data_IF_890399034262
#
_entry.id   IF_890399034262
#
_cell.length_a   1.000
_cell.length_b   1.000
_cell.length_c   1.000
_cell.angle_alpha   90.00
_cell.angle_beta   90.00
_cell.angle_gamma   90.00
#
_symmetry.space_group_name_H-M   'P 1'
#
loop_
_entity.id
_entity.type
_entity.pdbx_description
1 polymer ?
#
# COMPACT_ATOMS: atom_id res chain seq x y z
N UNK A 1 -10.97 7.21 37.53
CA UNK A 1 -11.71 6.90 36.55
C UNK A 1 -10.93 6.50 35.21
N UNK A 2 -9.48 6.59 35.15
CA UNK A 2 -8.38 6.26 34.42
C UNK A 2 -8.10 4.67 34.45
N UNK A 3 -8.59 3.89 35.32
CA UNK A 3 -8.19 2.25 35.78
C UNK A 3 -9.04 2.09 34.62
N UNK A 4 -10.37 1.93 34.75
CA UNK A 4 -11.81 1.33 34.47
C UNK A 4 -10.95 1.62 32.78
N UNK A 5 -11.11 2.57 31.84
CA UNK A 5 -10.56 3.12 30.38
C UNK A 5 -9.35 2.22 29.92
N UNK A 6 -8.19 1.83 31.13
CA UNK A 6 -7.60 0.94 30.41
C UNK A 6 -8.06 -0.90 30.55
N UNK A 7 -8.84 -1.09 31.77
CA UNK A 7 -9.26 -2.50 31.25
C UNK A 7 -9.97 -2.25 30.02
N UNK A 8 -10.82 -1.36 30.05
CA UNK A 8 -12.02 -1.61 28.94
C UNK A 8 -11.32 -2.21 27.74
N UNK A 9 -10.01 -1.36 27.40
CA UNK A 9 -9.39 -1.58 25.58
C UNK A 9 -8.83 -2.42 25.81
N UNK A 10 -7.94 -3.45 26.91
CA UNK A 10 -7.77 -4.40 27.07
C UNK A 10 -8.91 -5.93 26.89
N UNK A 11 -9.22 -5.32 27.80
CA UNK A 11 -10.94 -6.38 27.30
C UNK A 11 -11.05 -6.31 25.90
N UNK A 12 -11.30 -5.15 24.85
CA UNK A 12 -11.70 -5.37 23.79
C UNK A 12 -10.49 -5.91 23.29
N UNK A 13 -9.05 -5.60 23.24
CA UNK A 13 -8.32 -6.16 22.28
C UNK A 13 -8.04 -7.55 22.61
N UNK A 14 -8.10 -8.98 23.69
CA UNK A 14 -8.36 -9.66 23.68
C UNK A 14 -9.34 -10.66 22.90
N UNK A 15 -10.77 -10.01 23.00
CA UNK A 15 -11.66 -10.50 22.33
C UNK A 15 -11.79 -10.43 20.98
N UNK A 16 -10.61 -8.80 20.45
CA UNK A 16 -10.20 -8.84 19.28
C UNK A 16 -9.28 -10.06 18.45
N UNK A 17 -9.00 -10.21 19.15
CA UNK A 17 -7.29 -11.27 18.93
C UNK A 17 -8.05 -12.48 18.93
N UNK A 18 -8.90 -12.93 19.47
CA UNK A 18 -9.65 -14.19 20.17
C UNK A 18 -10.45 -14.45 18.78
N UNK A 19 -11.44 -13.22 18.32
CA UNK A 19 -11.96 -13.13 17.09
C UNK A 19 -11.42 -13.59 15.94
N UNK A 20 -9.80 -13.02 15.87
CA UNK A 20 -9.00 -13.62 14.56
C UNK A 20 -8.84 -14.12 14.69
N UNK A 21 -8.46 -14.99 15.65
CA UNK A 21 -7.61 -16.35 15.81
C UNK A 21 -8.89 -17.13 15.44
N UNK A 22 -9.93 -16.83 15.75
CA UNK A 22 -11.32 -18.16 15.29
C UNK A 22 -11.73 -18.00 13.95
N UNK A 23 -11.34 -16.92 12.95
CA UNK A 23 -11.28 -16.90 11.29
C UNK A 23 -10.40 -17.51 10.78
N UNK A 24 -8.88 -17.01 11.41
CA UNK A 24 -8.03 -17.85 10.95
C UNK A 24 -7.95 -19.59 11.25
N UNK A 25 -8.96 -20.18 12.24
CA UNK A 25 -8.80 -21.45 12.55
C UNK A 25 -10.04 -22.12 11.39
N UNK A 26 -10.65 -20.89 11.30
CA UNK A 26 -11.72 -21.21 10.26
C UNK A 26 -11.50 -21.25 8.66
N UNK A 27 -10.08 -21.69 8.77
CA UNK A 27 -9.56 -20.65 7.31
C UNK A 27 -9.77 -19.75 6.35
N UNK A 28 -10.35 -18.69 7.00
CA UNK A 28 -10.35 -17.18 6.54
C UNK A 28 -9.03 -16.80 6.31
N UNK A 29 -8.60 -16.70 5.18
CA UNK A 29 -7.36 -16.02 5.37
C UNK A 29 -7.28 -14.38 5.31
N UNK A 30 -7.05 -14.18 6.47
CA UNK A 30 -6.90 -12.85 7.08
C UNK A 30 -5.55 -11.78 6.08
N UNK A 31 -6.20 -10.34 5.58
CA UNK A 31 -5.35 -9.73 5.17
C UNK A 31 -5.80 -9.41 3.72
N UNK A 32 -4.75 -9.08 3.34
CA UNK A 32 -5.19 -9.00 1.38
C UNK A 32 -4.53 -10.03 0.44
N UNK A 33 -5.46 -10.99 -0.11
CA UNK A 33 -5.23 -11.80 -1.11
C UNK A 33 -3.77 -11.72 -1.90
N UNK A 34 -2.98 -12.64 -1.05
CA UNK A 34 -1.58 -12.68 -2.14
C UNK A 34 -1.99 -13.13 -3.97
N UNK A 35 -1.10 -12.33 -4.86
CA UNK A 35 -2.02 -12.36 -5.87
C UNK A 35 -2.50 -11.71 -6.87
N UNK A 36 -3.55 -10.91 -5.94
CA UNK A 36 -4.28 -9.59 -6.87
C UNK A 36 -2.83 -8.52 -7.31
N UNK A 37 -2.97 -8.21 -8.74
CA UNK A 37 -2.49 -7.03 -9.11
C UNK A 37 -3.42 -5.72 -8.52
N UNK A 38 -2.89 -4.82 -7.49
CA UNK A 38 -3.57 -4.07 -7.18
C UNK A 38 -3.66 -3.02 -8.25
N UNK A 39 -4.78 -2.59 -8.56
CA UNK A 39 -4.59 -1.44 -9.24
C UNK A 39 -3.56 -0.20 -8.53
N UNK A 40 -2.54 0.11 -8.74
CA UNK A 40 -1.65 1.25 -8.05
C UNK A 40 -2.68 2.48 -8.38
N UNK A 41 -2.53 3.81 -7.56
CA UNK A 41 -3.25 4.81 -7.91
C UNK A 41 -2.51 5.42 -8.88
N UNK A 42 -1.27 5.27 -9.68
CA UNK A 42 -0.30 5.80 -10.58
C UNK A 42 -0.80 5.11 -11.66
N UNK A 43 -2.05 4.14 -11.83
CA UNK A 43 -1.98 3.29 -13.39
C UNK A 43 -2.90 4.34 -14.19
N UNK A 44 -3.72 5.32 -13.75
CA UNK A 44 -4.38 6.09 -14.93
C UNK A 44 -3.05 7.21 -15.51
N UNK A 45 -1.89 7.34 -15.01
CA UNK A 45 -1.16 8.41 -15.67
C UNK A 45 0.19 7.20 -15.96
N UNK A 46 0.23 5.99 -15.98
CA UNK A 46 1.23 5.51 -15.77
C UNK A 46 2.06 5.83 -16.56
N UNK A 47 1.64 5.69 -17.74
CA UNK A 47 2.44 6.17 -19.10
C UNK A 47 3.32 7.15 -19.36
N UNK A 48 2.72 8.17 -18.79
CA UNK A 48 3.31 9.58 -19.07
C UNK A 48 4.39 9.23 -17.73
N UNK A 49 4.39 9.02 -16.58
CA UNK A 49 4.89 8.42 -15.88
C UNK A 49 6.11 8.10 -16.24
N UNK A 50 6.28 6.93 -16.72
CA UNK A 50 7.37 5.89 -17.25
C UNK A 50 8.23 7.24 -18.15
N UNK A 51 7.34 7.26 -19.49
CA UNK A 51 7.82 8.76 -20.34
C UNK A 51 9.09 9.47 -19.62
N UNK A 52 8.37 10.63 -18.61
CA UNK A 52 9.19 11.65 -17.96
C UNK A 52 10.15 10.92 -17.24
N UNK A 53 10.12 9.88 -16.56
CA UNK A 53 10.89 8.97 -15.87
C UNK A 53 12.13 8.86 -16.94
N UNK A 54 11.89 7.99 -18.04
CA UNK A 54 13.03 7.95 -19.09
C UNK A 54 13.68 8.92 -19.52
N UNK A 55 12.64 10.17 -19.59
CA UNK A 55 13.58 11.61 -19.73
C UNK A 55 14.44 12.33 -18.73
N UNK A 56 14.90 11.33 -17.59
CA UNK A 56 15.29 11.71 -16.74
C UNK A 56 14.74 12.75 -15.82
N UNK A 57 13.58 13.25 -15.32
CA UNK A 57 12.73 14.15 -15.15
C UNK A 57 12.94 13.62 -13.71
N UNK A 58 12.94 14.32 -12.65
CA UNK A 58 13.24 14.25 -10.91
C UNK A 58 11.61 14.08 -10.85
N UNK A 59 11.88 12.74 -9.79
CA UNK A 59 10.59 12.22 -8.98
C UNK A 59 9.69 13.54 -8.75
N UNK A 60 9.82 13.95 -7.70
CA UNK A 60 9.53 15.66 -7.33
C UNK A 60 8.72 15.58 -8.01
N UNK A 61 9.55 16.95 -9.29
CA UNK A 61 8.92 17.27 -10.26
C UNK A 61 8.01 16.57 -11.25
N UNK A 62 8.17 15.17 -11.68
CA UNK A 62 7.02 14.85 -11.92
C UNK A 62 5.80 14.29 -10.79
N UNK A 63 6.00 14.50 -9.43
CA UNK A 63 4.84 14.55 -8.74
C UNK A 63 3.93 16.12 -8.94
N UNK A 64 5.03 17.35 -8.28
CA UNK A 64 4.25 18.96 -8.31
C UNK A 64 3.63 19.15 -9.21
N UNK A 65 4.51 18.98 -10.89
CA UNK A 65 4.22 19.38 -12.51
C UNK A 65 3.55 18.94 -12.86
N UNK A 66 3.47 17.58 -12.84
CA UNK A 66 2.92 16.31 -13.57
C UNK A 66 1.70 15.57 -13.45
N UNK A 67 1.67 15.50 -11.83
CA UNK A 67 0.20 14.97 -11.42
C UNK A 67 -0.20 15.91 -10.52
N UNK A 68 0.07 16.50 -9.39
CA UNK A 68 -0.29 17.31 -8.51
C UNK A 68 -0.97 16.36 -7.22
N UNK A 69 -0.85 15.17 -7.27
CA UNK A 69 -1.02 14.07 -6.25
C UNK A 69 0.02 12.74 -5.81
N UNK A 70 -0.16 12.20 -4.74
CA UNK A 70 1.04 11.09 -4.60
C UNK A 70 1.94 11.27 -3.76
N UNK A 71 2.84 11.30 -3.08
CA UNK A 71 4.08 11.02 -2.43
C UNK A 71 5.10 10.06 -3.14
N UNK A 72 6.93 11.20 -3.14
CA UNK A 72 7.46 10.60 -3.35
C UNK A 72 7.61 8.91 -2.84
N UNK A 73 7.21 8.59 -1.89
CA UNK A 73 7.90 7.21 -1.91
C UNK A 73 7.22 6.04 -2.65
N UNK A 74 5.76 6.78 -2.59
CA UNK A 74 4.98 5.92 -3.39
C UNK A 74 5.20 5.79 -4.91
N UNK A 75 5.64 7.22 -5.16
CA UNK A 75 5.92 6.79 -6.78
C UNK A 75 7.09 6.23 -7.02
N UNK A 76 8.20 6.57 -6.19
CA UNK A 76 9.38 5.47 -6.23
C UNK A 76 9.26 4.22 -6.24
N UNK A 77 8.51 3.41 -5.24
CA UNK A 77 8.06 2.27 -5.22
C UNK A 77 7.19 1.65 -6.35
N UNK A 78 6.22 2.81 -6.65
CA UNK A 78 5.57 1.97 -8.44
C UNK A 78 6.43 2.05 -9.17
N UNK A 79 7.77 2.55 -9.38
CA UNK A 79 8.57 2.98 -10.55
C UNK A 79 9.74 2.13 -10.26
N UNK A 80 9.83 1.52 -8.95
CA UNK A 80 10.85 0.51 -8.79
C UNK A 80 10.18 -0.94 -9.06
N UNK A 81 9.12 -1.27 -8.56
CA UNK A 81 8.21 -2.07 -9.34
C UNK A 81 7.87 -2.52 -10.85
N UNK A 82 7.77 -1.54 -11.07
CA UNK A 82 7.30 -1.17 -12.54
C UNK A 82 8.87 -1.88 -13.75
N UNK A 83 9.95 -1.59 -13.11
CA UNK A 83 11.34 -1.87 -13.86
C UNK A 83 11.49 -2.76 -13.46
N UNK A 84 11.50 -3.80 -11.80
CA UNK A 84 11.41 -5.23 -11.85
C UNK A 84 10.65 -5.94 -12.62
N UNK A 85 9.61 -5.67 -13.07
CA UNK A 85 9.28 -6.47 -14.19
C UNK A 85 9.55 -6.82 -15.61
N UNK A 86 10.22 -5.53 -15.64
CA UNK A 86 11.17 -5.58 -17.40
C UNK A 86 12.49 -6.33 -17.13
N UNK A 87 12.59 -6.87 -16.16
CA UNK A 87 14.23 -7.93 -15.96
C UNK A 87 13.65 -9.16 -16.19
N UNK A 88 12.21 -9.76 -16.32
CA UNK A 88 11.78 -11.09 -16.33
C UNK A 88 11.08 -11.12 -17.86
N UNK A 89 11.50 -10.34 -18.90
CA UNK A 89 11.26 -10.73 -20.19
C UNK A 89 12.73 -11.21 -21.06
#
# INVERSE_FOLDING_TARGET
MLITIFSILDFISERTKEGLKARAVKGIKLGKPKGVIQSSMYNPDKEKILHLYQLGVPIQKIISTHLGYGKYLSLKEFLKKCGSLENIK
#
